data_IF_761864895506
#
_entry.id   IF_761864895506
#
_cell.length_a   1.000
_cell.length_b   1.000
_cell.length_c   1.000
_cell.angle_alpha   90.00
_cell.angle_beta   90.00
_cell.angle_gamma   90.00
#
_symmetry.space_group_name_H-M   'P 1'
#
loop_
_entity.id
_entity.type
_entity.pdbx_description
1 polymer ?
#
# COMPACT_ATOMS: atom_id res chain seq x y z
N UNK A 1 10.98 5.52 -15.85
CA UNK A 1 11.00 4.47 -15.24
C UNK A 1 9.58 3.27 -15.69
N UNK A 2 9.31 2.49 -16.47
CA UNK A 2 8.04 1.61 -17.05
C UNK A 2 7.95 0.62 -15.67
N UNK A 3 6.95 0.51 -14.67
CA UNK A 3 6.38 -0.09 -13.85
C UNK A 3 4.62 -0.13 -13.61
N UNK A 4 3.99 -1.74 -12.96
CA UNK A 4 3.17 -1.62 -12.40
C UNK A 4 2.78 -1.28 -11.77
N UNK A 5 1.66 -0.52 -11.53
CA UNK A 5 1.14 0.10 -10.33
C UNK A 5 0.04 -0.90 -9.74
N UNK A 6 0.29 -1.98 -8.25
CA UNK A 6 -0.75 -2.88 -7.79
C UNK A 6 -0.88 -1.70 -6.50
N UNK A 7 -2.22 -0.96 -6.96
CA UNK A 7 -2.95 -0.57 -5.68
C UNK A 7 -4.25 -1.32 -4.61
N UNK A 8 -3.56 -1.19 -3.49
CA UNK A 8 -4.92 -2.47 -2.60
C UNK A 8 -6.22 -2.57 -3.35
N UNK A 9 -6.63 -0.86 -3.58
CA UNK A 9 -8.28 -1.36 -4.43
C UNK A 9 -7.96 -1.64 -5.19
N UNK A 10 -7.43 -1.78 -6.37
CA UNK A 10 -7.08 -3.05 -7.46
C UNK A 10 -7.68 -4.66 -6.94
N UNK A 11 -7.09 -4.90 -5.83
CA UNK A 11 -7.73 -6.10 -5.14
C UNK A 11 -9.06 -6.28 -4.30
N UNK A 12 -9.22 -5.44 -3.56
CA UNK A 12 -10.14 -5.15 -2.69
C UNK A 12 -11.31 -5.10 -3.20
N UNK A 13 -11.82 -4.00 -4.72
CA UNK A 13 -12.78 -4.07 -5.17
C UNK A 13 -13.03 -5.12 -6.09
N UNK A 14 -12.29 -5.78 -6.03
CA UNK A 14 -13.27 -7.57 -6.93
C UNK A 14 -14.23 -7.64 -5.82
N UNK A 15 -14.46 -7.37 -4.63
CA UNK A 15 -15.01 -8.10 -3.10
C UNK A 15 -15.74 -7.28 -3.21
N UNK A 16 -15.31 -5.85 -3.21
CA UNK A 16 -15.98 -4.68 -2.19
C UNK A 16 -17.10 -4.32 -3.46
N UNK A 17 -17.08 -4.35 -4.79
CA UNK A 17 -18.06 -4.15 -5.66
C UNK A 17 -18.95 -5.32 -6.02
N UNK A 18 -18.94 -6.40 -5.45
CA UNK A 18 -19.74 -7.32 -5.23
C UNK A 18 -20.64 -7.88 -4.10
N UNK A 19 -20.61 -6.80 -3.31
CA UNK A 19 -21.37 -6.70 -1.54
C UNK A 19 -21.83 -4.86 -1.58
N UNK A 20 -21.56 -4.24 -2.73
CA UNK A 20 -22.12 -2.85 -2.57
C UNK A 20 -21.79 -2.42 -1.46
N UNK A 21 -20.04 -2.20 -1.07
CA UNK A 21 -19.45 -1.37 0.01
C UNK A 21 -19.76 -0.44 -0.02
N UNK A 22 -19.82 0.41 1.36
CA UNK A 22 -20.23 1.72 1.51
C UNK A 22 -19.14 2.14 2.03
N UNK A 23 -17.74 1.96 2.03
CA UNK A 23 -16.70 2.53 2.35
C UNK A 23 -17.15 3.48 3.72
N UNK A 24 -17.97 2.72 4.66
CA UNK A 24 -17.73 3.38 6.29
C UNK A 24 -17.90 2.17 7.01
N UNK A 25 -19.38 1.23 6.79
CA UNK A 25 -19.43 0.09 7.42
C UNK A 25 -18.56 -0.82 7.76
N UNK A 26 -17.94 -1.16 8.68
CA UNK A 26 -17.54 -2.44 9.46
C UNK A 26 -17.58 -3.55 9.09
N UNK A 27 -16.50 -4.23 8.12
CA UNK A 27 -16.70 -5.21 6.77
C UNK A 27 -16.43 -6.34 7.52
N UNK A 28 -17.18 -7.43 7.64
CA UNK A 28 -16.63 -8.79 7.96
C UNK A 28 -15.73 -9.39 7.75
N UNK A 29 -15.23 -10.69 8.64
CA UNK A 29 -14.16 -11.40 8.13
C UNK A 29 -14.01 -12.03 7.23
N UNK A 30 -15.50 -12.59 6.65
CA UNK A 30 -15.36 -13.19 5.63
C UNK A 30 -15.41 -12.61 4.09
N UNK A 31 -15.26 -11.15 4.40
CA UNK A 31 -15.45 -10.27 3.47
C UNK A 31 -13.94 -10.19 3.18
N UNK A 32 -12.69 -9.95 4.36
CA UNK A 32 -11.04 -10.20 4.06
C UNK A 32 -10.53 -11.60 3.68
N UNK A 33 -10.97 -12.70 4.24
CA UNK A 33 -10.27 -14.06 3.85
C UNK A 33 -11.06 -13.82 2.25
N UNK A 34 -11.91 -13.66 1.62
CA UNK A 34 -11.95 -13.47 0.55
C UNK A 34 -11.10 -12.27 -0.52
N UNK A 35 -10.79 -10.85 0.36
CA UNK A 35 -9.61 -10.10 -0.29
C UNK A 35 -8.44 -10.72 -0.20
N UNK A 36 -7.82 -11.69 0.92
CA UNK A 36 -6.77 -12.50 1.07
C UNK A 36 -7.01 -13.45 -0.05
N UNK A 37 -7.79 -14.44 -0.97
CA UNK A 37 -8.02 -14.67 -1.64
C UNK A 37 -7.28 -14.31 -3.36
N UNK A 38 -8.33 -13.19 -3.34
CA UNK A 38 -7.57 -12.52 -4.28
C UNK A 38 -6.23 -12.05 -4.52
N UNK A 39 -5.88 -11.55 -3.55
CA UNK A 39 -4.41 -10.76 -3.12
C UNK A 39 -3.18 -12.11 -3.90
N UNK A 40 -3.72 -13.42 -2.82
CA UNK A 40 -2.96 -14.81 -3.67
C UNK A 40 -2.98 -14.46 -4.46
N UNK A 41 -4.19 -14.75 -5.54
CA UNK A 41 -3.83 -14.95 -6.95
C UNK A 41 -3.37 -14.16 -7.60
N UNK A 42 -3.20 -12.81 -7.41
CA UNK A 42 -2.30 -11.42 -7.74
C UNK A 42 -1.24 -11.67 -7.52
N UNK A 43 -0.35 -12.06 -6.14
CA UNK A 43 0.83 -12.57 -5.92
C UNK A 43 1.79 -13.72 -7.01
N UNK A 44 0.50 -14.60 -6.78
CA UNK A 44 1.08 -15.82 -7.82
C UNK A 44 1.41 -15.50 -9.27
N UNK A 45 0.30 -14.72 -9.52
CA UNK A 45 0.50 -14.35 -11.17
C UNK A 45 1.94 -13.36 -11.16
N UNK A 46 2.01 -12.54 -10.27
CA UNK A 46 3.46 -11.62 -10.28
C UNK A 46 4.57 -12.59 -10.35
N UNK A 47 4.94 -13.52 -9.40
CA UNK A 47 5.70 -14.38 -9.35
C UNK A 47 5.82 -15.03 -10.42
N UNK A 48 5.08 -15.84 -10.73
CA UNK A 48 4.88 -17.30 -11.82
C UNK A 48 4.73 -16.56 -13.63
N UNK A 49 3.67 -15.26 -13.34
CA UNK A 49 3.33 -15.33 -14.88
C UNK A 49 4.42 -13.68 -15.29
N UNK A 50 4.70 -12.99 -14.61
CA UNK A 50 5.00 -11.63 -14.72
C UNK A 50 6.52 -11.58 -15.27
N UNK A 51 6.97 -11.34 -16.27
CA UNK A 51 8.31 -11.48 -17.24
C UNK A 51 9.62 -10.70 -16.15
N UNK A 52 10.72 -11.40 -15.87
CA UNK A 52 11.50 -10.77 -15.16
C UNK A 52 11.64 -9.26 -15.63
N UNK A 53 13.13 -8.69 -14.20
CA UNK A 53 12.83 -7.45 -14.82
C UNK A 53 11.80 -6.51 -14.48
N UNK A 54 10.51 -6.86 -14.66
CA UNK A 54 9.20 -5.78 -14.03
C UNK A 54 9.24 -5.20 -13.07
N UNK A 55 9.49 -4.12 -12.73
CA UNK A 55 8.92 -3.19 -11.63
C UNK A 55 7.72 -3.51 -11.21
N UNK A 56 6.77 -3.76 -9.53
CA UNK A 56 6.08 -3.22 -9.50
C UNK A 56 5.85 -2.28 -7.77
N UNK A 57 4.73 -1.38 -8.26
CA UNK A 57 4.52 -0.72 -6.93
C UNK A 57 3.56 -0.98 -6.28
N UNK A 58 3.85 -1.57 -4.70
CA UNK A 58 2.13 -2.14 -4.45
C UNK A 58 2.24 -1.14 -3.06
N UNK A 59 0.65 -0.16 -3.18
CA UNK A 59 0.50 0.43 -2.26
C UNK A 59 -0.07 -0.16 -1.23
N UNK A 60 -0.79 0.57 0.13
CA UNK A 60 -1.13 -0.11 1.16
C UNK A 60 -1.57 0.71 2.21
N UNK A 61 -2.13 1.06 3.10
CA UNK A 61 -2.24 1.43 4.59
C UNK A 61 -1.84 0.40 5.33
N UNK A 62 -1.09 0.06 5.78
CA UNK A 62 -0.61 -0.86 7.29
C UNK A 62 -0.29 -0.52 8.41
N UNK A 63 -0.93 -1.00 9.56
CA UNK A 63 -0.74 -0.39 10.69
C UNK A 63 0.01 -1.30 11.48
N UNK A 64 0.38 -0.52 12.74
CA UNK A 64 1.86 -0.99 13.29
C UNK A 64 1.35 -1.85 14.16
N UNK A 65 -0.10 -2.16 14.48
CA UNK A 65 -1.10 -2.58 15.90
C UNK A 65 -1.94 -3.47 15.26
N UNK A 66 -1.58 -3.63 13.96
CA UNK A 66 -2.89 -5.09 13.42
C UNK A 66 -1.51 -6.42 12.36
N UNK A 67 -1.95 -6.99 13.48
CA UNK A 67 -1.26 -8.66 13.00
C UNK A 67 -1.47 -8.83 11.43
N UNK A 68 -2.40 -8.92 10.71
CA UNK A 68 -2.72 -9.16 9.43
C UNK A 68 -2.13 -8.23 8.67
N UNK A 69 -1.78 -7.06 8.98
CA UNK A 69 -0.91 -6.01 7.78
C UNK A 69 0.25 -6.35 8.19
N UNK A 70 0.51 -7.07 9.18
CA UNK A 70 2.40 -7.51 8.99
C UNK A 70 2.25 -8.65 8.71
N UNK A 71 1.37 -9.65 8.53
CA UNK A 71 1.28 -10.65 7.63
C UNK A 71 1.04 -10.38 6.25
N UNK A 72 0.52 -9.07 5.61
CA UNK A 72 0.79 -8.58 4.58
C UNK A 72 2.12 -7.67 3.86
N UNK A 73 2.52 -7.41 4.77
CA UNK A 73 3.93 -6.87 4.56
C UNK A 73 5.08 -7.91 4.37
N UNK A 74 5.10 -9.40 5.11
CA UNK A 74 5.75 -10.62 4.75
C UNK A 74 5.73 -10.94 3.67
N UNK A 75 4.19 -10.97 3.20
CA UNK A 75 3.95 -11.79 1.97
C UNK A 75 4.53 -10.96 1.07
N UNK A 76 4.22 -9.54 0.87
CA UNK A 76 5.07 -8.59 -0.20
C UNK A 76 6.76 -9.03 -0.18
N UNK A 77 7.22 -9.48 1.31
CA UNK A 77 8.93 -9.32 0.98
C UNK A 77 9.30 -11.16 0.74
N UNK A 78 8.50 -11.75 0.96
CA UNK A 78 8.43 -13.25 0.09
C UNK A 78 8.62 -12.92 -1.57
N UNK A 79 7.36 -12.43 -1.88
CA UNK A 79 7.29 -11.55 -3.53
C UNK A 79 8.26 -11.56 -3.69
N UNK A 80 9.34 -10.26 -3.25
CA UNK A 80 10.33 -10.06 -3.53
C UNK A 80 11.55 -10.95 -3.75
N UNK A 81 11.58 -11.55 -3.02
CA UNK A 81 12.77 -12.59 -2.54
C UNK A 81 12.71 -14.20 -3.44
N UNK A 82 11.42 -14.42 -3.97
CA UNK A 82 10.89 -15.19 -4.98
C UNK A 82 10.87 -14.81 -6.14
N UNK A 83 11.17 -13.72 -6.26
CA UNK A 83 11.71 -12.82 -7.61
C UNK A 83 12.91 -12.50 -7.65
N UNK A 84 13.79 -12.58 -6.92
CA UNK A 84 15.28 -12.10 -6.69
C UNK A 84 15.41 -11.07 -7.43
N UNK A 85 14.30 -9.66 -6.51
CA UNK A 85 14.32 -8.82 -6.89
C UNK A 85 14.49 -7.60 -5.90
N UNK A 86 15.31 -6.15 -6.04
CA UNK A 86 14.97 -5.39 -5.05
C UNK A 86 13.94 -5.28 -4.57
N UNK A 87 14.29 -5.12 -3.13
CA UNK A 87 12.93 -4.99 -2.44
C UNK A 87 13.21 -2.88 -1.21
N UNK A 88 12.06 -2.40 -1.77
CA UNK A 88 12.24 -0.94 -1.58
C UNK A 88 10.93 -0.41 -0.33
N UNK A 89 10.84 -0.92 0.70
CA UNK A 89 9.67 -0.46 1.87
C UNK A 89 9.58 1.53 2.15
N UNK A 90 8.78 1.56 1.34
CA UNK A 90 8.49 3.36 1.56
C UNK A 90 7.44 3.23 2.24
N UNK A 91 7.34 4.34 3.66
CA UNK A 91 6.37 4.71 4.28
C UNK A 91 6.35 6.46 4.12
N UNK A 92 5.32 6.46 3.73
CA UNK A 92 4.90 7.75 3.83
C UNK A 92 4.07 8.33 4.58
N UNK A 93 3.93 9.19 5.54
CA UNK A 93 3.36 10.08 6.56
C UNK A 93 3.30 11.34 6.24
N UNK A 94 1.92 12.06 6.88
CA UNK A 94 1.37 13.19 6.86
C UNK A 94 0.69 13.86 8.01
N UNK A 95 0.39 15.24 8.47
CA UNK A 95 -0.55 16.02 9.17
C UNK A 95 -1.90 15.04 9.19
N UNK A 96 -2.30 15.28 10.42
CA UNK A 96 -3.95 14.94 10.66
C UNK A 96 -4.46 15.46 9.49
N UNK A 97 -4.06 17.65 9.99
CA UNK A 97 -4.96 17.52 8.64
C UNK A 97 -5.13 17.97 7.65
N UNK A 98 -3.53 17.54 7.18
CA UNK A 98 -3.65 16.96 5.54
C UNK A 98 -3.99 16.03 5.16
N UNK A 99 -4.23 15.13 6.57
CA UNK A 99 -5.07 13.68 6.13
C UNK A 99 -6.49 14.03 5.78
N UNK A 100 -7.00 14.67 6.96
CA UNK A 100 -8.27 15.11 6.85
C UNK A 100 -8.63 16.14 5.23
N UNK A 101 -7.85 16.75 4.72
CA UNK A 101 -7.89 17.46 3.64
C UNK A 101 -7.86 16.61 2.41
N UNK A 102 -7.27 15.41 2.43
CA UNK A 102 -6.97 14.57 1.12
C UNK A 102 -7.57 13.95 1.27
N UNK A 103 -8.32 13.23 2.72
CA UNK A 103 -9.58 11.92 2.54
C UNK A 103 -11.14 11.95 1.95
N UNK A 104 -11.52 13.46 1.75
CA UNK A 104 -12.73 14.20 0.97
C UNK A 104 -12.02 14.53 -0.81
N UNK A 105 -10.86 14.23 -0.96
CA UNK A 105 -10.96 14.48 -2.32
C UNK A 105 -11.70 13.71 -3.42
N UNK A 106 -12.28 14.20 -4.90
CA UNK A 106 -13.06 13.77 -5.22
C UNK A 106 -12.41 12.42 -6.00
N UNK A 107 -13.52 10.87 -6.53
CA UNK A 107 -13.27 9.73 -6.85
C UNK A 107 -12.69 8.86 -6.08
N UNK A 108 -12.79 9.55 -4.44
CA UNK A 108 -12.62 8.45 -3.43
C UNK A 108 -13.61 7.57 -3.29
N UNK A 109 -14.71 8.30 -2.88
CA UNK A 109 -16.18 7.09 -2.71
C UNK A 109 -16.41 6.30 -3.98
N UNK A 110 -15.94 6.42 -5.19
CA UNK A 110 -16.08 5.90 -6.21
C UNK A 110 -14.91 4.98 -6.35
N UNK A 111 -14.02 4.73 -5.67
CA UNK A 111 -13.30 3.74 -5.01
C UNK A 111 -13.37 3.02 -3.70
N UNK A 112 -14.71 3.11 -3.48
CA UNK A 112 -14.41 2.43 -2.02
C UNK A 112 -13.69 3.29 -0.73
N UNK A 113 -12.78 4.04 -0.62
CA UNK A 113 -12.33 4.56 -0.15
C UNK A 113 -12.67 5.52 0.91
N UNK A 114 -11.86 5.37 2.60
CA UNK A 114 -12.22 6.13 3.69
C UNK A 114 -12.84 7.86 2.82
N UNK A 115 -13.87 8.37 3.02
CA UNK A 115 -13.85 9.63 2.70
C UNK A 115 -14.22 10.40 4.28
N UNK A 116 -14.40 9.90 5.64
CA UNK A 116 -14.81 11.05 6.66
C UNK A 116 -13.51 11.15 7.22
N UNK A 117 -13.44 12.38 7.54
CA UNK A 117 -12.25 13.20 7.63
C UNK A 117 -11.85 12.28 9.03
N UNK A 118 -13.10 12.60 10.01
CA UNK A 118 -13.13 12.53 11.69
C UNK A 118 -12.66 10.96 11.58
N UNK A 119 -13.31 9.89 11.17
CA UNK A 119 -13.20 8.58 10.75
C UNK A 119 -11.61 8.45 10.73
N UNK A 120 -11.18 9.25 9.78
CA UNK A 120 -9.58 8.92 9.24
C UNK A 120 -8.31 9.58 10.07
N UNK A 121 -9.11 11.35 10.49
CA UNK A 121 -8.27 11.80 11.60
C UNK A 121 -7.60 10.56 12.89
N UNK A 122 -9.35 10.22 13.87
CA UNK A 122 -9.37 9.34 14.83
C UNK A 122 -8.21 7.67 14.49
N UNK A 123 -8.41 7.42 13.43
CA UNK A 123 -7.62 6.12 13.03
C UNK A 123 -6.09 6.73 12.73
N UNK A 124 -5.64 7.40 12.25
CA UNK A 124 -4.36 8.35 12.44
C UNK A 124 -3.43 8.77 13.69
N UNK A 125 -4.83 9.05 14.76
CA UNK A 125 -4.31 9.04 16.46
C UNK A 125 -4.17 7.97 16.75
N UNK A 126 -5.01 6.74 16.91
CA UNK A 126 -5.04 5.71 17.21
C UNK A 126 -3.71 4.56 16.85
N UNK A 127 -3.45 4.95 15.80
CA UNK A 127 -2.97 3.66 15.11
C UNK A 127 -1.47 4.49 14.28
N UNK A 128 -0.16 4.01 13.81
CA UNK A 128 0.57 4.43 12.84
C UNK A 128 0.63 3.55 12.47
N UNK A 129 1.35 4.06 11.16
CA UNK A 129 1.91 3.40 9.70
C UNK A 129 2.86 2.35 10.42
N UNK A 130 2.20 1.19 9.47
CA UNK A 130 3.89 0.21 10.06
C UNK A 130 4.96 0.56 9.41
N UNK A 131 6.07 0.41 10.45
CA UNK A 131 7.58 0.41 10.48
C UNK A 131 8.31 -0.95 10.29
N UNK A 132 8.60 -1.48 9.68
CA UNK A 132 9.08 -2.86 9.30
C UNK A 132 9.88 -2.85 9.53
N UNK A 133 10.73 -3.65 11.06
CA UNK A 133 11.63 -4.13 11.53
C UNK A 133 12.97 -4.84 10.63
N UNK A 134 14.26 -4.23 10.44
CA UNK A 134 14.93 -5.29 9.98
C UNK A 134 14.68 -4.41 8.70
N UNK A 135 14.23 -3.80 7.97
CA UNK A 135 14.36 -3.12 6.63
C UNK A 135 14.98 -1.77 7.07
N UNK A 136 15.89 -1.32 5.74
CA UNK A 136 16.24 -0.05 5.31
C UNK A 136 14.90 0.90 4.55
N UNK A 137 13.94 1.15 5.38
CA UNK A 137 12.97 1.95 5.12
C UNK A 137 13.04 2.94 4.68
N UNK A 138 12.68 3.76 3.30
CA UNK A 138 12.71 5.20 2.82
C UNK A 138 11.47 5.54 3.69
N UNK A 139 11.77 6.54 4.56
CA UNK A 139 10.56 7.60 5.44
C UNK A 139 10.49 8.81 4.93
N UNK A 140 9.24 9.25 4.60
CA UNK A 140 9.38 10.54 4.29
C UNK A 140 7.62 10.89 5.12
N UNK A 141 8.07 12.48 5.75
CA UNK A 141 6.65 13.33 6.05
C UNK A 141 6.18 13.72 4.41
N UNK A 142 5.33 13.84 3.82
CA UNK A 142 4.67 14.38 3.01
C UNK A 142 3.53 15.27 2.98
N UNK A 143 3.52 15.85 3.89
CA UNK A 143 2.86 16.96 4.44
C UNK A 143 2.57 18.14 3.29
N UNK A 144 3.47 18.64 3.08
CA UNK A 144 3.79 19.79 2.32
C UNK A 144 5.03 19.39 0.66
N UNK A 145 4.87 18.36 0.35
CA UNK A 145 4.88 17.45 -1.06
C UNK A 145 4.43 17.42 -1.91
N UNK A 146 4.54 17.67 -3.60
CA UNK A 146 4.26 17.09 -4.23
C UNK A 146 3.85 15.81 -4.65
N UNK A 147 3.27 14.84 -5.02
CA UNK A 147 3.16 14.02 -5.52
C UNK A 147 4.77 13.48 -6.71
N UNK A 148 5.31 15.00 -7.37
CA UNK A 148 6.66 14.78 -8.30
C UNK A 148 7.37 14.37 -7.71
N UNK A 149 7.54 15.30 -6.25
CA UNK A 149 9.01 15.30 -5.33
C UNK A 149 8.95 13.87 -4.75
N UNK A 150 7.98 13.37 -4.05
CA UNK A 150 7.60 12.19 -3.58
C UNK A 150 8.17 11.10 -4.38
N UNK A 151 7.98 10.55 -5.92
CA UNK A 151 8.41 10.13 -7.15
C UNK A 151 9.68 9.86 -7.34
N UNK A 152 10.05 11.66 -7.06
CA UNK A 152 11.54 12.01 -7.61
C UNK A 152 12.71 11.26 -6.41
N UNK A 153 12.03 11.49 -5.60
CA UNK A 153 12.97 10.62 -4.14
C UNK A 153 12.64 9.26 -4.03
N UNK A 154 12.11 8.56 -4.62
CA UNK A 154 11.54 7.08 -4.55
C UNK A 154 12.35 6.74 -5.68
N UNK A 155 12.74 7.32 -6.59
CA UNK A 155 13.35 6.91 -7.99
C UNK A 155 14.84 7.21 -7.82
N UNK A 156 14.93 8.19 -6.91
CA UNK A 156 16.73 8.24 -6.62
C UNK A 156 16.80 7.24 -5.63
N UNK A 157 16.23 6.55 -4.68
CA UNK A 157 16.56 5.63 -3.52
C UNK A 157 16.37 4.21 -3.87
N UNK A 158 16.08 4.26 -5.36
CA UNK A 158 15.63 2.81 -5.98
C UNK A 158 17.05 2.45 -7.02
N UNK A 159 17.37 3.62 -7.49
CA UNK A 159 18.92 3.79 -8.45
C UNK A 159 19.77 3.50 -7.63
N UNK A 160 19.72 4.05 -5.92
CA UNK A 160 21.18 4.20 -5.02
C UNK A 160 20.95 2.48 -4.69
N UNK A 161 19.71 1.74 -4.61
CA UNK A 161 19.74 0.24 -3.81
C UNK A 161 20.30 -0.39 -4.71
N UNK A 162 19.55 -0.06 -6.39
CA UNK A 162 20.30 -1.54 -7.13
C UNK A 162 21.51 -1.18 -7.64
N UNK A 163 22.19 -0.04 -7.23
CA UNK A 163 23.47 0.29 -7.60
C UNK A 163 24.42 -0.56 -6.79
N UNK A 164 23.96 -1.00 -5.14
CA UNK A 164 24.99 -1.40 -4.28
C UNK A 164 24.66 -3.18 -4.27
N UNK A 165 23.61 -3.34 -5.13
CA UNK A 165 23.99 -5.04 -5.25
C UNK A 165 24.44 -5.41 -7.05
N UNK A 166 24.51 -4.67 -7.97
CA UNK A 166 25.89 -4.97 -8.77
C UNK A 166 27.22 -4.76 -8.14
#
# INVERSE_FOLDING_TARGET
MDCIVVHNHLINNVIFSLIDADGKSKLSDAVWRNVKRVRSAAFDTIRDLAKPGRTFVLTNTLLDNDPEDTEWFQDVVQLARERNSFFLPVRLTLSPEELARRVVSPGRAEQFKEVDPVAAMRKANDSQVLRPPGHDVLEMNITTMTAEDVAGHIVKRLHQGLARQN
#
